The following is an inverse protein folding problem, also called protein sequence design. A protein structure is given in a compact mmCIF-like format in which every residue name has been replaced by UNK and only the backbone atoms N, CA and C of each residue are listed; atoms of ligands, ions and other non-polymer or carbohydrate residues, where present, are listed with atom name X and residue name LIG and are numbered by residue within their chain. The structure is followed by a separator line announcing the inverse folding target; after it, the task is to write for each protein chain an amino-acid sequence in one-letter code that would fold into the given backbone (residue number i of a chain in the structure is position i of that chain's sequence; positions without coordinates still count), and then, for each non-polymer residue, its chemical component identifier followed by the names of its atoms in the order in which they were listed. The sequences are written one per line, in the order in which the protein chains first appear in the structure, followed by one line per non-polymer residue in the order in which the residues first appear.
data_IF_550272195053
#
_entry.id   IF_550272195053
#
_cell.length_a   1.000
_cell.length_b   1.000
_cell.length_c   1.000
_cell.angle_alpha   90.00
_cell.angle_beta   90.00
_cell.angle_gamma   90.00
#
_symmetry.space_group_name_H-M   'P 1'
#
loop_
_entity.id
_entity.type
_entity.pdbx_description
1 polymer ?
#
# COMPACT_ATOMS: atom_id res chain seq x y z
N UNK A 1 -16.79 -2.18 11.74
CA UNK A 1 -16.59 -1.13 11.38
C UNK A 1 -15.39 -1.44 10.38
N UNK A 2 -14.83 -0.66 9.74
CA UNK A 2 -13.90 -1.00 8.92
C UNK A 2 -13.09 0.26 7.87
N UNK A 3 -12.13 0.62 8.01
CA UNK A 3 -11.90 2.06 7.25
C UNK A 3 -11.67 1.51 6.01
N UNK A 4 -12.54 2.46 4.84
CA UNK A 4 -11.94 2.54 3.28
C UNK A 4 -11.61 3.72 3.35
N UNK A 5 -10.54 3.58 2.07
CA UNK A 5 -10.05 4.64 1.66
C UNK A 5 -9.86 4.80 0.01
N UNK A 6 -11.02 4.88 -0.50
CA UNK A 6 -10.89 4.94 -1.99
C UNK A 6 -9.78 5.02 -2.83
N UNK A 7 -8.77 5.88 -2.41
CA UNK A 7 -7.50 5.87 -3.51
C UNK A 7 -7.74 7.38 -4.33
N UNK A 8 -6.65 7.28 -5.31
CA UNK A 8 -6.90 8.12 -6.51
C UNK A 8 -6.96 7.67 -7.89
N UNK A 9 -6.39 8.48 -8.85
CA UNK A 9 -6.61 8.04 -10.44
C UNK A 9 -7.74 7.14 -10.56
N UNK A 10 -7.61 5.29 -10.68
CA UNK A 10 -8.50 4.89 -11.22
C UNK A 10 -9.42 4.13 -9.71
N UNK A 11 -8.87 4.33 -8.61
CA UNK A 11 -8.75 3.92 -7.59
C UNK A 11 -10.63 4.02 -6.80
N UNK A 12 -11.29 5.04 -7.14
CA UNK A 12 -12.10 5.81 -6.96
C UNK A 12 -13.16 4.47 -7.59
N UNK A 13 -13.26 4.63 -8.54
CA UNK A 13 -13.99 3.92 -9.60
C UNK A 13 -13.83 2.05 -9.38
N UNK A 14 -12.76 1.92 -8.83
CA UNK A 14 -12.57 0.68 -9.01
C UNK A 14 -12.77 -0.11 -6.68
N UNK A 15 -13.05 1.08 -6.33
CA UNK A 15 -13.58 0.47 -5.17
C UNK A 15 -14.82 0.71 -5.14
N UNK A 16 -15.61 2.03 -5.54
CA UNK A 16 -17.22 1.70 -6.12
C UNK A 16 -17.71 0.14 -6.85
N UNK A 17 -17.25 -0.65 -7.51
CA UNK A 17 -17.11 -1.35 -7.93
C UNK A 17 -17.21 -2.86 -7.28
N UNK A 18 -16.18 -2.71 -6.61
CA UNK A 18 -15.94 -3.34 -5.08
C UNK A 18 -17.21 -3.49 -4.27
N UNK A 19 -17.37 -2.56 -3.88
CA UNK A 19 -18.66 -2.12 -3.20
C UNK A 19 -19.62 -2.50 -3.52
N UNK A 20 -19.93 -2.23 -4.35
CA UNK A 20 -21.44 -2.86 -5.24
C UNK A 20 -21.32 -4.21 -4.63
N UNK A 21 -20.20 -5.40 -5.45
CA UNK A 21 -20.24 -6.68 -5.41
C UNK A 21 -20.33 -6.81 -3.58
N UNK A 22 -19.44 -6.37 -2.62
CA UNK A 22 -20.12 -6.53 -1.42
C UNK A 22 -21.18 -6.44 -0.85
N UNK A 23 -22.13 -5.22 -1.52
CA UNK A 23 -23.09 -4.55 -1.14
C UNK A 23 -24.23 -5.75 -1.19
N UNK A 24 -24.06 -6.36 -2.34
CA UNK A 24 -24.68 -7.87 -3.21
C UNK A 24 -24.37 -9.27 -2.49
N UNK A 25 -23.28 -9.18 -2.36
CA UNK A 25 -23.21 -10.43 -0.91
C UNK A 25 -23.31 -10.11 0.57
N UNK A 26 -24.34 -9.14 0.92
CA UNK A 26 -24.56 -9.04 2.20
C UNK A 26 -23.28 -8.44 3.14
N UNK A 27 -22.34 -8.04 2.77
CA UNK A 27 -21.10 -7.77 3.59
C UNK A 27 -21.71 -6.67 4.87
N UNK A 28 -21.26 -7.50 6.14
CA UNK A 28 -21.34 -6.74 7.24
C UNK A 28 -20.84 -5.48 7.43
N UNK A 29 -19.96 -5.28 6.54
CA UNK A 29 -18.86 -3.85 7.13
C UNK A 29 -19.68 -2.75 6.90
N UNK A 30 -19.48 -1.59 8.21
CA UNK A 30 -19.76 -0.50 7.99
C UNK A 30 -18.43 0.58 7.69
N UNK A 31 -18.18 1.24 7.05
CA UNK A 31 -17.06 2.15 6.37
C UNK A 31 -17.00 3.37 7.05
N UNK A 32 -15.61 3.54 7.19
CA UNK A 32 -15.28 4.88 7.65
C UNK A 32 -14.27 5.16 6.88
N UNK A 33 -14.39 6.57 6.25
CA UNK A 33 -14.37 6.66 4.97
C UNK A 33 -13.51 7.56 4.79
N UNK A 34 -11.93 7.21 4.95
CA UNK A 34 -10.19 8.22 4.76
C UNK A 34 -10.08 8.93 3.78
N UNK A 35 -9.28 9.88 3.56
CA UNK A 35 -8.45 10.33 2.52
C UNK A 35 -6.71 9.68 2.69
N UNK A 36 -6.59 9.41 1.28
CA UNK A 36 -5.06 8.65 1.43
C UNK A 36 -4.37 9.16 -0.15
N UNK A 37 -2.87 9.33 -0.62
CA UNK A 37 -2.57 9.49 -1.81
C UNK A 37 -2.98 10.83 -2.16
N UNK A 38 -2.99 11.70 -3.52
CA UNK A 38 -3.22 12.69 -3.91
C UNK A 38 -4.13 13.37 -3.13
N UNK A 39 -5.71 12.47 -2.77
CA UNK A 39 -6.91 13.19 -2.26
C UNK A 39 -6.06 13.67 -0.95
N UNK A 40 -5.62 12.95 -0.09
CA UNK A 40 -4.87 13.50 1.06
C UNK A 40 -4.27 14.46 0.96
N UNK A 41 -3.48 14.84 -0.28
CA UNK A 41 -2.42 15.96 -0.40
C UNK A 41 -3.37 17.09 -0.40
N UNK A 42 -4.31 17.28 -1.28
CA UNK A 42 -5.41 17.81 -1.70
C UNK A 42 -6.05 18.65 -0.56
N UNK A 43 -6.85 17.25 0.62
CA UNK A 43 -7.26 18.16 1.44
C UNK A 43 -6.76 17.99 2.45
N UNK A 44 -5.28 17.80 3.00
CA UNK A 44 -5.03 18.32 3.92
C UNK A 44 -3.38 17.95 4.27
N UNK A 45 -2.82 18.25 3.29
CA UNK A 45 -1.36 18.39 2.34
C UNK A 45 -0.36 17.42 3.11
N UNK A 46 -1.20 16.27 3.14
CA UNK A 46 -0.07 14.88 3.58
C UNK A 46 -0.51 13.63 3.27
N UNK A 47 -0.05 13.14 2.30
CA UNK A 47 -0.43 11.38 1.24
C UNK A 47 -1.06 10.73 2.26
N UNK A 48 -0.56 10.67 3.61
CA UNK A 48 -0.94 9.84 4.40
C UNK A 48 -1.23 10.42 5.74
N UNK A 49 -2.35 11.23 6.23
CA UNK A 49 -3.06 11.38 6.95
C UNK A 49 -3.37 11.15 8.51
N UNK A 50 -2.83 11.69 9.18
CA UNK A 50 -3.11 11.17 10.98
C UNK A 50 -4.40 10.79 11.14
N UNK A 51 -5.32 11.24 10.91
CA UNK A 51 -6.68 10.93 11.12
C UNK A 51 -7.05 9.62 9.97
N UNK A 52 -6.32 9.16 9.20
CA UNK A 52 -6.48 7.88 8.32
C UNK A 52 -6.07 6.90 9.26
N UNK A 53 -4.57 7.02 9.55
CA UNK A 53 -3.75 5.93 10.73
C UNK A 53 -4.64 6.11 11.98
N UNK A 54 -5.05 7.05 12.32
CA UNK A 54 -6.20 6.49 13.48
C UNK A 54 -7.07 5.95 12.97
N UNK A 55 -7.99 5.87 11.92
CA UNK A 55 -8.83 5.11 11.58
C UNK A 55 -8.32 3.63 11.52
N UNK A 56 -7.48 3.47 10.67
CA UNK A 56 -7.33 2.21 10.24
C UNK A 56 -6.51 1.66 11.97
N UNK A 57 -6.03 2.39 13.23
CA UNK A 57 -5.50 1.78 14.32
C UNK A 57 -6.90 1.27 15.34
N UNK A 58 -7.91 1.90 14.96
CA UNK A 58 -9.09 2.14 15.64
C UNK A 58 -9.88 0.81 15.13
N UNK A 59 -10.27 0.45 14.13
CA UNK A 59 -10.70 -0.34 13.14
C UNK A 59 -10.34 -1.64 12.67
N UNK A 60 -8.81 -1.55 13.00
CA UNK A 60 -7.66 -2.91 12.40
C UNK A 60 -7.97 -3.77 11.19
N UNK A 61 -8.80 -3.01 10.56
CA UNK A 61 -8.95 -3.46 9.30
C UNK A 61 -9.74 -2.32 8.36
N UNK A 62 -8.71 -2.71 7.42
CA UNK A 62 -8.75 -1.79 5.93
C UNK A 62 -8.64 -1.96 4.41
N UNK A 63 -10.23 -1.66 3.63
CA UNK A 63 -9.74 -1.79 2.64
C UNK A 63 -9.67 -0.54 1.86
N UNK A 64 -8.57 -0.91 1.03
CA UNK A 64 -7.35 0.40 0.48
C UNK A 64 -7.98 0.29 -1.42
N UNK A 65 -8.43 1.26 -1.60
CA UNK A 65 -7.73 1.34 -3.75
C UNK A 65 -6.55 1.50 -3.41
N UNK A 66 -5.92 1.98 -5.14
CA UNK A 66 -4.84 2.06 -5.46
C UNK A 66 -4.29 3.55 -4.98
N UNK A 67 -3.24 3.70 -4.66
CA UNK A 67 -2.86 5.23 -4.17
C UNK A 67 -1.74 5.46 -5.25
N UNK A 68 -1.75 6.80 -5.96
CA UNK A 68 -0.94 7.25 -6.92
C UNK A 68 0.58 8.14 -5.64
N UNK A 69 1.47 7.49 -5.63
CA UNK A 69 2.94 8.06 -5.31
C UNK A 69 3.79 9.32 -6.53
N UNK A 70 3.31 10.46 -5.87
CA UNK A 70 3.74 11.52 -6.50
C UNK A 70 5.85 11.38 -7.26
N UNK A 71 5.34 11.65 -8.16
CA UNK A 71 7.17 11.57 -8.81
C UNK A 71 7.72 12.73 -9.15
N UNK A 72 8.59 12.72 -8.14
CA UNK A 72 9.97 14.11 -7.76
C UNK A 72 9.32 15.12 -6.83
N UNK A 73 8.51 14.92 -6.10
CA UNK A 73 7.42 15.58 -5.15
C UNK A 73 8.22 15.34 -3.66
N UNK A 74 9.31 14.88 -3.72
CA UNK A 74 9.95 14.65 -2.19
C UNK A 74 9.17 13.50 -0.93
N UNK A 75 7.83 12.77 -1.60
CA UNK A 75 6.90 12.08 -0.67
C UNK A 75 7.48 10.92 -0.58
N UNK A 76 7.62 10.11 0.22
CA UNK A 76 7.67 8.60 0.29
C UNK A 76 6.37 8.22 -0.68
N UNK A 77 6.27 7.13 -0.80
CA UNK A 77 5.20 6.49 -1.06
C UNK A 77 4.26 6.12 0.12
N UNK A 78 3.03 6.39 0.10
CA UNK A 78 2.41 6.22 0.93
C UNK A 78 1.76 4.76 0.87
N UNK A 79 2.26 4.09 0.34
CA UNK A 79 1.78 2.36 0.41
C UNK A 79 3.11 1.45 1.35
N UNK A 80 4.21 2.37 1.32
CA UNK A 80 5.00 1.93 1.80
C UNK A 80 5.17 2.44 3.22
N UNK A 81 4.88 3.63 3.56
CA UNK A 81 4.23 4.22 4.99
C UNK A 81 3.46 3.55 5.75
N UNK A 82 2.59 3.04 4.94
CA UNK A 82 1.48 2.05 5.58
C UNK A 82 1.76 0.55 5.97
N UNK A 83 3.00 0.10 5.50
CA UNK A 83 3.52 -1.07 5.99
C UNK A 83 4.29 -1.22 6.94
N UNK A 84 5.32 0.40 7.04
CA UNK A 84 5.65 0.53 8.07
C UNK A 84 4.96 0.92 9.28
N UNK A 85 4.30 1.61 9.36
CA UNK A 85 3.66 2.30 10.18
C UNK A 85 2.43 0.75 11.53
N UNK A 86 1.85 -0.31 10.42
CA UNK A 86 1.15 -1.03 11.08
C UNK A 86 2.17 -2.31 10.97
N UNK A 87 3.36 -2.43 10.21
CA UNK A 87 3.97 -3.44 10.69
C UNK A 87 4.01 -4.74 10.01
N UNK A 88 3.27 -4.33 8.71
CA UNK A 88 2.90 -5.49 7.52
C UNK A 88 3.94 -6.13 6.86
N UNK A 89 4.46 -7.25 7.78
CA UNK A 89 5.49 -7.89 7.38
C UNK A 89 4.50 -8.97 6.25
N UNK A 90 3.94 -9.53 6.01
CA UNK A 90 3.52 -10.38 5.14
C UNK A 90 2.74 -10.04 4.56
N UNK A 91 2.58 -10.32 3.10
CA UNK A 91 1.45 -9.67 1.73
C UNK A 91 0.65 -11.43 1.61
N UNK A 92 0.06 -11.59 1.64
CA UNK A 92 -0.71 -12.62 1.55
C UNK A 92 -1.44 -12.71 0.15
N UNK A 93 -0.99 -13.88 -0.86
CA UNK A 93 -1.44 -13.86 -1.73
C UNK A 93 -2.61 -15.17 -2.48
N UNK A 94 -3.38 -15.53 -2.52
CA UNK A 94 -3.81 -16.61 -2.67
C UNK A 94 -4.13 -17.29 -4.09
N UNK A 95 -3.74 -17.25 -5.32
CA UNK A 95 -4.06 -18.21 -6.47
C UNK A 95 -4.74 -19.59 -6.35
N UNK A 96 -5.98 -19.50 -7.42
CA UNK A 96 -6.74 -20.36 -7.29
C UNK A 96 -6.82 -20.51 -8.88
N UNK A 97 -6.50 -22.14 -9.50
CA UNK A 97 -7.27 -21.88 -10.89
C UNK A 97 -9.15 -21.93 -10.97
N UNK A 98 -9.37 -20.49 -11.55
CA UNK A 98 -11.01 -21.02 -11.86
C UNK A 98 -11.52 -21.27 -12.88
N UNK A 99 -10.86 -20.93 -14.57
CA UNK A 99 -11.27 -21.72 -15.32
C UNK A 99 -10.12 -21.95 -15.89
N UNK A 100 -10.58 -23.00 -17.10
CA UNK A 100 -9.46 -23.85 -17.72
C UNK A 100 -8.51 -22.66 -18.25
N UNK A 101 -7.30 -23.27 -18.36
CA UNK A 101 -6.00 -21.99 -19.19
C UNK A 101 -4.89 -22.77 -19.36
N UNK A 102 -3.52 -22.57 -19.44
CA UNK A 102 -2.00 -22.64 -19.38
C UNK A 102 -2.44 -23.42 -18.33
N UNK A 103 -2.29 -23.41 -17.04
CA UNK A 103 -2.41 -24.03 -15.41
C UNK A 103 -3.44 -24.49 -15.70
N UNK A 104 -3.30 -25.50 -14.81
CA UNK A 104 -4.59 -26.10 -13.82
C UNK A 104 -4.38 -26.43 -12.78
N UNK A 105 -5.32 -26.81 -12.03
CA UNK A 105 -5.04 -27.46 -10.47
C UNK A 105 -4.13 -26.43 -9.84
N UNK A 106 -4.57 -25.06 -9.91
CA UNK A 106 -3.50 -24.08 -8.84
C UNK A 106 -4.11 -24.18 -7.94
N UNK A 107 -4.11 -24.63 -6.35
CA UNK A 107 -4.40 -23.91 -5.14
C UNK A 107 -3.00 -23.97 -4.42
N UNK A 108 -2.55 -22.86 -4.43
CA UNK A 108 -1.59 -22.14 -3.46
C UNK A 108 -1.67 -20.74 -3.15
N UNK A 109 -1.34 -20.66 -1.83
CA UNK A 109 -0.74 -19.33 -0.95
C UNK A 109 0.42 -18.78 -1.17
N UNK A 110 0.49 -17.70 -1.89
CA UNK A 110 1.74 -16.88 -1.84
C UNK A 110 2.14 -15.96 -0.49
N UNK A 111 3.11 -16.05 0.01
CA UNK A 111 3.28 -14.82 1.29
C UNK A 111 4.49 -14.50 1.10
N UNK A 112 4.65 -13.47 0.44
CA UNK A 112 5.60 -12.42 0.39
C UNK A 112 6.37 -11.74 1.44
N UNK A 113 7.62 -11.58 2.08
CA UNK A 113 8.14 -10.59 2.73
C UNK A 113 7.39 -8.98 2.22
N UNK A 114 7.71 -8.05 3.25
CA UNK A 114 6.80 -7.10 2.60
C UNK A 114 7.58 -5.21 3.40
N UNK A 115 8.60 -6.14 4.24
CA UNK A 115 9.46 -4.51 5.10
C UNK A 115 10.36 -5.05 5.07
N UNK A 116 11.49 -5.90 4.91
CA UNK A 116 12.50 -6.35 5.22
C UNK A 116 13.26 -6.02 3.13
N UNK A 117 14.68 -6.75 2.95
CA UNK A 117 15.01 -6.26 2.08
C UNK A 117 15.45 -4.93 1.58
N UNK A 118 15.34 -4.60 0.25
CA UNK A 118 15.78 -3.49 0.04
C UNK A 118 14.04 -2.07 -0.05
N UNK A 119 13.15 -2.60 1.06
CA UNK A 119 12.35 -1.80 1.10
C UNK A 119 12.39 -1.27 2.55
N UNK A 120 13.65 -1.32 2.99
CA UNK A 120 14.34 -0.48 3.72
C UNK A 120 14.45 0.77 3.91
N UNK A 121 14.96 0.81 3.15
CA UNK A 121 15.73 2.16 1.97
C UNK A 121 16.49 3.12 2.57
N UNK A 122 17.49 2.00 2.94
CA UNK A 122 18.87 2.72 3.74
C UNK A 122 19.49 3.40 2.39
N UNK A 123 19.64 4.52 1.75
CA UNK A 123 20.40 4.52 0.89
C UNK A 123 21.42 6.03 1.32
N UNK A 124 22.65 6.07 0.77
CA UNK A 124 23.52 7.37 0.51
C UNK A 124 24.60 7.15 -0.16
N UNK A 125 24.94 8.68 -0.36
CA UNK A 125 26.15 8.66 -1.38
C UNK A 125 27.41 8.54 -1.02
N UNK A 126 28.28 8.23 -1.69
CA UNK A 126 29.87 8.11 -0.93
C UNK A 126 30.48 9.42 -2.11
N UNK A 127 30.83 10.39 -1.39
CA UNK A 127 31.69 11.64 -2.12
C UNK A 127 33.13 10.63 -2.42
N UNK A 128 33.43 10.99 -3.40
CA UNK A 128 35.21 10.40 -3.92
C UNK A 128 35.51 11.99 -4.66
N UNK A 129 36.89 12.61 -4.28
CA UNK A 129 37.15 13.97 -4.81
C UNK A 129 36.36 15.12 -4.41
N UNK A 130 35.72 15.71 -5.90
CA UNK A 130 35.20 16.45 -5.88
C UNK A 130 33.52 16.21 -6.32
N UNK A 131 33.23 14.85 -6.42
CA UNK A 131 32.11 14.14 -7.08
C UNK A 131 31.20 13.79 -5.90
N UNK A 132 30.25 14.52 -5.23
CA UNK A 132 29.70 14.48 -3.57
C UNK A 132 28.67 13.04 -4.19
N UNK A 133 28.44 12.44 -5.22
CA UNK A 133 28.01 11.37 -5.53
C UNK A 133 28.50 10.17 -6.53
N UNK A 134 29.39 10.33 -6.27
CA UNK A 134 30.64 9.33 -6.93
C UNK A 134 30.16 7.86 -6.68
N UNK A 135 29.32 7.44 -5.74
CA UNK A 135 29.23 6.14 -5.43
C UNK A 135 28.09 5.86 -4.37
N UNK A 136 26.92 5.58 -5.23
CA UNK A 136 25.51 5.21 -4.72
C UNK A 136 24.96 3.60 -4.04
N UNK A 137 24.96 3.95 -2.56
CA UNK A 137 25.16 2.84 -1.52
C UNK A 137 23.68 2.29 -1.19
N UNK A 138 23.07 1.25 -1.07
CA UNK A 138 21.96 1.01 -1.18
C UNK A 138 22.07 -0.14 0.18
N UNK A 139 21.48 -0.41 1.24
CA UNK A 139 21.48 -1.18 2.16
C UNK A 139 20.23 -2.37 2.37
N UNK A 140 20.78 -3.69 1.59
CA UNK A 140 19.49 -5.16 2.25
C UNK A 140 19.56 -5.28 3.93
N UNK A 141 18.65 -5.32 3.91
CA UNK A 141 18.29 -5.72 5.79
C UNK A 141 17.80 -7.24 5.70
N UNK A 142 18.33 -7.96 6.33
CA UNK A 142 18.20 -9.57 6.33
C UNK A 142 17.66 -9.69 7.88
N UNK A 143 16.18 -9.93 8.42
CA UNK A 143 15.29 -10.04 9.24
C UNK A 143 15.57 -11.97 9.48
#
# INVERSE_FOLDING_TARGET
MATLIPGDGIGPETVDSTMQILDALGSPFQWDVQQAGMAGVDALGDPLPEQTLASIRKHRLALKGPLTTPVGGGFRSSNVRLREEFELYANVRPAKTLIPGRFENIDIVLVRENLGGFYVAHEYYIPVGDDPKAVAVESLSIS
#
